data_IF_418764201125
#
_entry.id   IF_418764201125
#
_cell.length_a   1.000
_cell.length_b   1.000
_cell.length_c   1.000
_cell.angle_alpha   90.00
_cell.angle_beta   90.00
_cell.angle_gamma   90.00
#
_symmetry.space_group_name_H-M   'P 1'
#
loop_
_entity.id
_entity.type
_entity.pdbx_description
1 polymer ?
#
# COMPACT_ATOMS: atom_id res chain seq x y z
N UNK A 1 -9.46 1.55 5.90
CA UNK A 1 -9.69 3.06 4.41
C UNK A 1 -9.05 1.93 3.38
N UNK A 2 -9.02 2.05 2.19
CA UNK A 2 -8.13 1.44 0.91
C UNK A 2 -6.59 2.08 0.87
N UNK A 3 -6.45 1.04 0.47
CA UNK A 3 -4.64 1.65 0.40
C UNK A 3 -4.04 2.38 -0.55
N UNK A 4 -5.10 2.53 -1.58
CA UNK A 4 -5.20 3.46 -2.60
C UNK A 4 -6.15 4.91 -2.58
N UNK A 5 -6.43 4.76 -1.50
CA UNK A 5 -7.13 6.11 -0.86
C UNK A 5 -6.18 6.46 0.17
N UNK A 6 -5.11 5.66 1.08
CA UNK A 6 -3.90 6.12 1.86
C UNK A 6 -3.19 6.91 0.67
N UNK A 7 -2.95 6.12 -0.46
CA UNK A 7 -1.82 6.83 -1.27
C UNK A 7 -2.45 8.41 -2.06
N UNK A 8 -3.71 8.43 -2.02
CA UNK A 8 -3.93 9.62 -3.03
C UNK A 8 -4.21 11.06 -1.33
N UNK A 9 -4.47 10.34 -0.47
CA UNK A 9 -4.68 11.60 0.69
C UNK A 9 -3.18 11.74 1.24
N UNK A 10 -2.36 10.89 2.09
CA UNK A 10 -1.20 11.00 2.49
C UNK A 10 -0.10 10.98 1.74
N UNK A 11 0.05 10.56 0.37
CA UNK A 11 1.16 10.41 -1.21
C UNK A 11 1.91 9.16 -0.67
N UNK A 12 2.57 8.72 -2.03
CA UNK A 12 3.28 7.77 -1.76
C UNK A 12 4.73 7.68 -1.55
N UNK A 13 4.99 8.66 -0.53
CA UNK A 13 6.41 8.63 0.08
C UNK A 13 5.53 8.87 1.49
N UNK A 14 4.69 9.01 1.93
CA UNK A 14 4.27 8.81 3.21
C UNK A 14 3.81 7.04 2.94
N UNK A 15 3.15 6.48 2.40
CA UNK A 15 2.94 4.91 2.09
C UNK A 15 4.14 4.55 2.37
N UNK A 16 5.32 4.45 1.18
CA UNK A 16 6.12 4.01 1.70
C UNK A 16 7.41 4.32 3.13
N UNK A 17 6.90 5.40 3.68
CA UNK A 17 7.63 5.69 5.12
C UNK A 17 7.06 4.42 5.92
N UNK A 18 5.35 4.69 6.07
CA UNK A 18 4.78 3.28 6.82
C UNK A 18 4.77 1.70 6.49
N UNK A 19 5.47 1.67 5.08
CA UNK A 19 5.75 0.17 4.78
C UNK A 19 7.09 -0.42 5.04
N UNK A 20 8.30 0.86 5.33
CA UNK A 20 9.15 0.46 5.87
C UNK A 20 9.38 0.41 7.23
N UNK A 21 8.91 1.07 7.95
CA UNK A 21 8.63 1.36 9.20
C UNK A 21 7.53 0.28 9.58
N UNK A 22 7.24 -1.00 9.23
CA UNK A 22 6.30 -1.67 9.78
C UNK A 22 7.38 -2.96 9.96
N UNK A 23 7.12 -3.13 11.76
CA UNK A 23 7.57 -4.76 11.97
C UNK A 23 7.39 -5.40 11.50
N UNK A 24 7.97 -7.16 11.44
CA UNK A 24 7.50 -7.65 10.82
C UNK A 24 6.73 -8.62 11.91
N UNK A 25 5.35 -9.35 10.92
CA UNK A 25 4.48 -9.70 11.22
C UNK A 25 3.12 -8.66 11.63
N UNK A 26 3.24 -7.04 10.99
CA UNK A 26 2.43 -6.43 10.82
C UNK A 26 1.42 -6.85 10.04
N UNK A 27 -0.07 -6.41 10.50
CA UNK A 27 -1.12 -6.72 9.62
C UNK A 27 -1.55 -5.37 8.49
N UNK A 28 -1.92 -4.23 9.81
CA UNK A 28 -2.65 -3.05 9.92
C UNK A 28 -2.00 -2.30 10.23
N UNK A 29 -2.28 -0.81 9.88
CA UNK A 29 -1.62 0.84 10.39
C UNK A 29 -2.65 1.35 10.70
N UNK A 30 -2.55 1.56 12.14
CA UNK A 30 -3.60 2.77 12.42
C UNK A 30 -3.73 4.23 11.75
N UNK A 31 -3.97 4.39 11.41
CA UNK A 31 -4.00 6.09 10.85
C UNK A 31 -3.71 7.35 12.14
N UNK A 32 -4.87 7.29 12.94
CA UNK A 32 -4.99 8.07 13.90
C UNK A 32 -4.11 8.19 14.88
N UNK A 33 -3.62 7.06 15.29
CA UNK A 33 -2.75 6.82 16.36
C UNK A 33 -0.93 6.56 15.73
N UNK A 34 -0.86 6.68 14.53
CA UNK A 34 0.09 6.31 14.16
C UNK A 34 0.98 5.16 14.49
N UNK A 35 0.03 4.06 14.83
CA UNK A 35 0.66 2.63 14.99
C UNK A 35 0.36 1.50 14.40
N UNK A 36 1.30 0.51 13.93
CA UNK A 36 1.57 -0.44 13.75
C UNK A 36 0.49 -1.90 14.26
N UNK A 37 -0.35 -2.96 13.66
CA UNK A 37 -1.29 -3.32 14.50
C UNK A 37 -1.05 -5.09 13.64
N UNK A 38 -0.96 -5.99 15.07
CA UNK A 38 -1.09 -7.12 14.58
C UNK A 38 -2.35 -8.03 15.18
N UNK A 39 -3.44 -8.13 14.30
CA UNK A 39 -4.72 -9.35 15.01
C UNK A 39 -4.91 -8.23 16.37
N UNK A 40 -4.63 -8.49 17.57
CA UNK A 40 -5.04 -8.04 19.22
C UNK A 40 -4.01 -7.04 19.62
N UNK A 41 -2.42 -7.14 18.59
CA UNK A 41 -1.58 -6.37 19.63
C UNK A 41 -1.19 -5.48 18.92
N UNK A 42 -0.54 -4.22 19.48
CA UNK A 42 0.16 -2.83 18.79
C UNK A 42 1.46 -2.65 19.07
N UNK A 43 2.10 -2.27 17.81
CA UNK A 43 3.72 -2.16 18.11
C UNK A 43 3.50 -0.87 19.13
N UNK A 44 4.85 -1.68 20.31
CA UNK A 44 5.26 -0.19 21.17
C UNK A 44 6.54 0.46 20.79
N UNK A 45 7.11 0.28 19.58
CA UNK A 45 8.32 0.45 19.19
C UNK A 45 9.73 -0.46 19.29
N UNK A 46 9.73 -1.62 20.09
CA UNK A 46 9.97 -2.69 21.01
C UNK A 46 9.62 -4.15 20.87
N UNK A 47 8.94 -3.92 21.50
CA UNK A 47 7.90 -5.77 21.42
C UNK A 47 6.20 -5.51 21.10
N UNK A 48 5.77 -6.41 20.74
CA UNK A 48 4.01 -6.44 20.41
C UNK A 48 3.43 -6.65 21.74
N UNK A 49 2.52 -5.49 22.14
CA UNK A 49 1.47 -5.81 23.23
C UNK A 49 0.20 -5.93 22.50
N UNK A 50 -0.38 -6.50 23.67
CA UNK A 50 -1.72 -7.23 23.58
C UNK A 50 -2.28 -5.97 24.14
N UNK A 51 -3.46 -5.12 22.89
CA UNK A 51 -4.35 -4.37 23.49
C UNK A 51 -5.21 -4.67 24.22
N UNK A 52 -5.05 -4.28 25.98
CA UNK A 52 -6.02 -4.41 27.00
C UNK A 52 -7.38 -3.91 26.20
N UNK A 53 -8.91 -5.16 26.21
CA UNK A 53 -9.71 -5.16 26.11
C UNK A 53 -10.56 -4.05 26.75
N UNK A 54 -10.25 -2.75 26.67
CA UNK A 54 -11.05 -1.56 27.13
C UNK A 54 -11.28 -0.49 26.06
N UNK A 55 -10.27 -0.51 25.39
CA UNK A 55 -10.26 0.73 24.09
C UNK A 55 -10.19 0.66 23.15
N UNK A 56 -10.47 -0.85 22.37
CA UNK A 56 -10.65 -0.95 20.87
C UNK A 56 -12.59 -1.08 20.41
N UNK A 57 -13.13 -2.12 21.34
CA UNK A 57 -14.38 -2.17 20.85
C UNK A 57 -15.46 -1.09 20.92
N UNK A 58 -15.33 -0.16 21.37
CA UNK A 58 -16.51 1.16 22.01
C UNK A 58 -16.04 2.21 20.95
N UNK A 59 -14.92 2.03 20.40
CA UNK A 59 -14.48 3.17 19.16
C UNK A 59 -14.79 2.28 18.14
N UNK A 60 -15.80 3.23 16.87
CA UNK A 60 -15.68 3.29 15.69
C UNK A 60 -14.15 3.17 15.23
N UNK A 61 -13.85 1.58 15.14
CA UNK A 61 -12.71 1.41 13.94
C UNK A 61 -11.98 2.37 14.00
N UNK A 62 -10.63 3.22 14.17
CA UNK A 62 -10.16 4.50 13.77
C UNK A 62 -9.81 3.80 12.30
N UNK A 63 -9.77 4.89 10.86
CA UNK A 63 -9.05 4.55 9.74
C UNK A 63 -8.17 3.60 10.08
N UNK A 64 -7.95 2.57 9.40
CA UNK A 64 -6.56 1.67 9.30
C UNK A 64 -6.28 1.10 7.85
N UNK A 65 -5.40 0.91 7.42
CA UNK A 65 -4.74 0.60 6.29
C UNK A 65 -4.42 -0.64 6.72
N UNK A 66 -4.75 -2.17 5.56
CA UNK A 66 -3.98 -2.80 5.62
C UNK A 66 -2.54 -3.09 4.83
N UNK A 67 -1.34 -3.66 5.49
CA UNK A 67 -0.28 -3.29 5.55
C UNK A 67 0.34 -4.33 4.35
N UNK A 68 0.21 -5.35 4.61
CA UNK A 68 0.31 -6.15 3.06
C UNK A 68 -0.06 -5.25 1.29
N UNK A 69 -1.18 -4.82 1.13
CA UNK A 69 -1.54 -4.29 -0.04
C UNK A 69 -1.35 -3.18 -0.01
N UNK A 70 -1.05 -2.21 0.92
CA UNK A 70 -0.46 -1.03 1.06
C UNK A 70 1.34 -1.27 0.14
N UNK A 71 1.68 -2.35 0.90
CA UNK A 71 3.07 -2.62 0.44
C UNK A 71 3.23 -3.02 -0.79
N UNK A 72 2.38 -3.53 -1.27
CA UNK A 72 2.23 -4.50 -3.24
C UNK A 72 1.97 -2.95 -3.97
N UNK A 73 1.20 -2.15 -3.77
CA UNK A 73 1.26 -0.75 -4.32
C UNK A 73 2.57 0.21 -4.44
N UNK A 74 2.60 0.41 -3.19
CA UNK A 74 4.50 0.90 -2.86
C UNK A 74 5.50 -0.19 -4.05
N UNK A 75 5.26 -1.04 -3.74
CA UNK A 75 6.38 -1.94 -4.82
C UNK A 75 5.98 -1.78 -6.55
N UNK A 76 4.56 -1.57 -6.60
CA UNK A 76 4.31 -1.25 -8.07
C UNK A 76 4.57 -0.01 -8.79
N UNK A 77 4.36 1.31 -7.29
CA UNK A 77 4.87 2.32 -7.80
C UNK A 77 6.25 2.74 -7.96
N UNK A 78 7.62 2.01 -7.15
CA UNK A 78 8.73 1.69 -7.18
C UNK A 78 8.89 1.17 -9.08
N UNK A 79 8.53 0.34 -9.01
CA UNK A 79 8.52 -0.55 -10.30
C UNK A 79 7.95 0.25 -11.48
N UNK A 80 6.92 0.99 -11.10
CA UNK A 80 6.59 2.13 -12.54
C UNK A 80 8.04 3.36 -12.65
N UNK A 81 8.42 3.49 -11.17
CA UNK A 81 9.61 4.49 -10.97
C UNK A 81 10.87 3.85 -11.99
N UNK A 82 11.29 2.91 -11.63
CA UNK A 82 12.22 2.32 -12.05
C UNK A 82 12.64 1.97 -13.74
N UNK A 83 11.16 2.10 -14.16
CA UNK A 83 10.99 2.06 -15.72
C UNK A 83 10.82 3.24 -16.24
N UNK A 84 11.01 4.61 -15.57
CA UNK A 84 11.08 5.34 -16.22
C UNK A 84 10.03 6.44 -15.99
N UNK A 85 9.00 5.94 -15.26
CA UNK A 85 7.40 6.38 -15.22
C UNK A 85 6.33 5.88 -16.06
N UNK A 86 4.94 5.90 -15.78
CA UNK A 86 3.78 5.36 -16.42
C UNK A 86 3.84 5.01 -18.13
N UNK A 87 4.09 6.07 -18.48
CA UNK A 87 3.97 5.65 -20.03
C UNK A 87 5.34 5.13 -20.75
N UNK A 88 6.27 4.75 -19.80
CA UNK A 88 7.54 4.28 -20.44
C UNK A 88 7.16 2.35 -20.14
N UNK A 89 6.12 2.27 -19.35
CA UNK A 89 5.19 0.87 -18.74
C UNK A 89 4.57 0.68 -20.10
N UNK A 90 3.43 1.65 -20.57
CA UNK A 90 2.49 1.91 -21.18
C UNK A 90 3.05 1.23 -22.74
N UNK A 91 3.92 1.72 -22.54
CA UNK A 91 4.66 1.98 -24.05
C UNK A 91 5.46 0.08 -24.17
N UNK A 92 6.17 -0.08 -23.20
CA UNK A 92 6.39 -1.74 -23.14
C UNK A 92 5.33 -2.89 -23.29
N UNK A 93 4.37 -2.60 -22.27
CA UNK A 93 3.24 -3.12 -22.45
C UNK A 93 3.01 -3.48 -23.58
N UNK A 94 2.88 -2.26 -24.62
CA UNK A 94 2.75 -2.14 -26.12
C UNK A 94 3.77 -3.07 -26.87
N UNK A 95 4.85 -2.91 -26.50
CA UNK A 95 5.94 -3.92 -27.94
C UNK A 95 6.14 -4.99 -27.56
N UNK A 96 6.02 -5.27 -25.85
CA UNK A 96 5.86 -6.64 -25.11
C UNK A 96 4.66 -7.55 -25.49
N UNK A 97 3.23 -6.81 -26.15
CA UNK A 97 2.33 -7.74 -26.65
C UNK A 97 2.87 -8.51 -28.04
N UNK A 98 3.78 -8.76 -28.69
CA UNK A 98 4.03 -10.19 -29.24
C UNK A 98 4.77 -11.12 -28.68
N UNK A 99 5.50 -10.79 -27.69
CA UNK A 99 6.32 -11.56 -27.10
C UNK A 99 5.64 -12.45 -26.11
N UNK A 100 6.59 -14.19 -26.12
CA UNK A 100 5.94 -15.38 -25.62
C UNK A 100 5.80 -15.61 -24.25
N UNK A 101 6.29 -14.49 -23.40
CA UNK A 101 6.26 -14.19 -21.85
C UNK A 101 5.32 -12.74 -21.50
N UNK A 102 4.35 -13.48 -20.60
CA UNK A 102 3.56 -12.26 -20.32
C UNK A 102 4.30 -11.17 -19.22
N UNK A 103 4.15 -9.87 -19.61
CA UNK A 103 4.77 -9.21 -18.41
C UNK A 103 3.96 -8.84 -17.44
N UNK A 104 3.70 -10.07 -16.70
CA UNK A 104 2.40 -9.69 -15.57
C UNK A 104 2.95 -8.54 -14.43
N UNK A 105 4.07 -8.16 -13.77
CA UNK A 105 4.86 -7.44 -13.18
C UNK A 105 4.57 -6.14 -13.60
N UNK A 106 4.67 -5.66 -14.85
CA UNK A 106 4.22 -4.61 -15.52
C UNK A 106 2.81 -3.54 -15.28
N UNK A 107 2.00 -4.95 -15.74
CA UNK A 107 0.87 -4.79 -16.03
C UNK A 107 -0.27 -4.51 -14.70
N UNK A 108 0.66 -5.74 -13.54
CA UNK A 108 -0.04 -5.09 -12.54
C UNK A 108 0.25 -3.53 -11.67
N UNK A 109 1.43 -3.49 -12.12
CA UNK A 109 1.54 -1.75 -11.76
C UNK A 109 0.85 -0.93 -12.44
N UNK A 110 0.72 -1.10 -13.67
CA UNK A 110 0.10 0.21 -14.46
C UNK A 110 -1.54 -0.40 -14.25
N UNK A 111 -1.58 -1.13 -13.70
CA UNK A 111 -3.17 -1.33 -13.12
C UNK A 111 -3.48 -0.46 -11.77
N UNK A 112 -2.50 -1.12 -10.84
CA UNK A 112 -2.23 -0.35 -9.34
C UNK A 112 -2.06 0.89 -9.97
N UNK A 113 -1.36 1.32 -10.44
CA UNK A 113 -1.45 3.21 -10.35
C UNK A 113 -2.88 3.52 -10.65
N UNK A 114 -2.93 3.14 -12.34
CA UNK A 114 -4.61 3.54 -12.36
C UNK A 114 -5.42 3.42 -11.54
N UNK A 115 -5.49 2.51 -10.46
CA UNK A 115 -6.53 2.27 -9.40
C UNK A 115 -6.26 3.67 -8.42
N UNK A 116 -5.20 4.10 -8.32
CA UNK A 116 -4.33 5.12 -7.36
C UNK A 116 -4.82 6.77 -7.75
N UNK A 117 -4.40 6.56 -9.60
CA UNK A 117 -4.43 7.91 -9.86
C UNK A 117 -5.32 8.17 -11.30
N UNK A 118 -6.18 7.08 -11.70
CA UNK A 118 -7.01 6.89 -13.19
C UNK A 118 -8.53 7.09 -12.35
N UNK A 119 -8.85 7.46 -11.53
CA UNK A 119 -10.11 7.71 -10.72
C UNK A 119 -10.59 9.11 -11.03
N UNK A 120 -10.42 9.71 -12.26
CA UNK A 120 -10.46 11.41 -12.23
C UNK A 120 -11.00 11.89 -13.96
N UNK A 121 -12.45 10.86 -14.01
CA UNK A 121 -12.83 11.37 -15.56
C UNK A 121 -14.62 10.80 -15.13
N UNK A 122 -15.43 11.18 -14.24
CA UNK A 122 -16.35 11.38 -14.55
C UNK A 122 -16.92 12.64 -14.76
#
# INVERSE_FOLDING_TARGET
>A
MKPEQFIREFGAEKAREVVEGAPEGTTHYDIPFEVYLRSTDFWNGSEWKAVDDFTIQDLELPPYVDIPDLKRLVDSLDLIKAYGGIESCKQSLYMLHELTEDPEPIREAVRDHESIYGGGDE
#
